data_IF_958836968335
#
_entry.id   IF_958836968335
#
_cell.length_a   1.000
_cell.length_b   1.000
_cell.length_c   1.000
_cell.angle_alpha   90.00
_cell.angle_beta   90.00
_cell.angle_gamma   90.00
#
_symmetry.space_group_name_H-M   'P 1'
#
loop_
_entity.id
_entity.type
_entity.pdbx_description
1 polymer ?
#
# COMPACT_ATOMS: atom_id res chain seq x y z
N UNK A 1 -3.50 -5.64 -12.23
CA UNK A 1 -3.37 -5.03 -13.57
C UNK A 1 -3.73 -4.63 -14.28
N UNK A 2 -5.04 -4.59 -14.54
CA UNK A 2 -6.43 -3.93 -15.37
C UNK A 2 -6.01 -2.47 -14.71
N UNK A 3 -5.75 -1.54 -13.75
CA UNK A 3 -5.41 -0.35 -13.29
C UNK A 3 -3.78 0.13 -13.24
N UNK A 4 -2.75 -1.18 -14.29
CA UNK A 4 -1.44 -0.59 -14.12
C UNK A 4 -0.40 -1.04 -13.44
N UNK A 5 -1.09 -1.92 -12.27
CA UNK A 5 0.00 -2.16 -10.50
C UNK A 5 0.98 -3.34 -11.69
N UNK A 6 1.94 -3.04 -11.26
CA UNK A 6 3.26 -3.69 -11.50
C UNK A 6 3.68 -4.54 -10.00
N UNK A 7 3.63 -3.59 -9.06
CA UNK A 7 4.02 -4.24 -7.54
C UNK A 7 3.25 -3.63 -6.35
N UNK A 8 2.99 -4.76 -5.78
CA UNK A 8 1.43 -4.86 -4.44
C UNK A 8 2.62 -4.38 -3.41
N UNK A 9 2.20 -3.59 -2.27
CA UNK A 9 2.73 -4.21 -0.73
C UNK A 9 1.39 -4.26 -0.10
N UNK A 10 1.64 -5.41 0.62
CA UNK A 10 -0.26 -6.14 1.48
C UNK A 10 0.47 -6.23 3.01
N UNK A 11 -0.64 -5.54 3.39
CA UNK A 11 -0.65 -6.54 4.99
C UNK A 11 -2.14 -7.15 5.08
N UNK A 12 -1.79 -8.73 5.04
CA UNK A 12 -2.72 -9.28 5.53
C UNK A 12 -2.42 -10.61 6.25
N UNK A 13 -3.27 -11.29 6.95
CA UNK A 13 -3.67 -12.62 7.70
C UNK A 13 -3.44 -13.66 6.35
N UNK A 14 -3.66 -13.44 5.20
CA UNK A 14 -3.32 -14.47 4.10
C UNK A 14 -2.31 -14.34 2.73
N UNK A 15 -0.79 -14.32 3.56
CA UNK A 15 0.27 -13.72 2.68
C UNK A 15 0.85 -14.46 2.03
N UNK A 16 0.31 -16.20 1.88
CA UNK A 16 1.26 -17.33 1.19
C UNK A 16 0.32 -17.25 0.07
N UNK A 17 -1.03 -17.26 0.37
CA UNK A 17 -2.10 -17.16 -0.85
C UNK A 17 -2.23 -15.83 -1.87
N UNK A 18 -1.96 -15.09 -1.41
CA UNK A 18 -1.47 -13.82 -1.93
C UNK A 18 -0.45 -13.72 -2.89
N UNK A 19 0.85 -14.23 -2.28
CA UNK A 19 2.16 -14.22 -2.65
C UNK A 19 2.08 -14.88 -4.36
N UNK A 20 1.23 -16.28 -4.17
CA UNK A 20 0.86 -17.63 -5.40
C UNK A 20 0.33 -16.76 -6.34
N UNK A 21 -1.19 -15.94 -5.53
CA UNK A 21 -2.00 -15.45 -6.87
C UNK A 21 -1.52 -14.08 -7.54
N UNK A 22 -0.84 -13.18 -7.02
CA UNK A 22 0.31 -12.15 -7.53
C UNK A 22 1.32 -13.42 -8.92
N UNK A 23 2.02 -13.69 -7.66
CA UNK A 23 3.26 -14.77 -9.09
C UNK A 23 2.61 -15.24 -10.74
N UNK A 24 1.15 -16.18 -10.16
CA UNK A 24 0.03 -16.37 -11.35
C UNK A 24 0.11 -15.53 -12.12
N UNK A 25 -0.61 -14.05 -11.58
CA UNK A 25 -0.90 -12.70 -12.71
C UNK A 25 0.29 -11.87 -12.77
N UNK A 26 1.50 -12.50 -12.52
CA UNK A 26 2.72 -11.95 -13.42
C UNK A 26 2.77 -10.30 -12.69
N UNK A 27 2.67 -10.33 -11.41
CA UNK A 27 3.05 -9.21 -10.18
C UNK A 27 3.94 -9.03 -9.57
N UNK A 28 4.95 -8.31 -8.94
CA UNK A 28 5.56 -8.49 -7.60
C UNK A 28 4.33 -7.79 -6.14
N UNK A 29 4.89 -8.75 -5.51
CA UNK A 29 4.28 -8.72 -4.37
C UNK A 29 5.17 -8.61 -2.95
N UNK A 30 4.99 -7.81 -1.91
CA UNK A 30 5.57 -7.47 -0.86
C UNK A 30 4.59 -7.75 0.14
N UNK A 31 4.82 -8.60 0.93
CA UNK A 31 3.77 -9.63 1.80
C UNK A 31 4.56 -8.84 3.45
N UNK A 32 3.04 -8.62 4.23
CA UNK A 32 3.52 -8.47 5.36
C UNK A 32 2.38 -9.35 6.45
N UNK A 33 2.79 -9.83 7.31
CA UNK A 33 1.74 -10.59 8.17
C UNK A 33 1.49 -9.53 9.30
N UNK A 34 0.07 -9.09 9.54
CA UNK A 34 -0.22 -7.87 10.49
C UNK A 34 -0.86 -8.90 12.37
N UNK A 35 0.34 -8.67 13.08
CA UNK A 35 1.21 -8.78 14.45
C UNK A 35 -0.03 -8.01 15.19
N UNK A 36 -0.46 -8.67 15.80
CA UNK A 36 -1.33 -7.61 16.68
C UNK A 36 -1.67 -8.50 18.11
N UNK A 37 -1.98 -8.24 19.34
CA UNK A 37 -2.22 -8.74 20.51
C UNK A 37 -3.76 -8.46 20.89
N UNK A 38 -4.86 -8.28 20.04
CA UNK A 38 -5.92 -8.15 19.99
C UNK A 38 -6.92 -9.53 20.12
N UNK A 39 -6.28 -10.82 19.52
CA UNK A 39 -6.40 -11.80 19.80
C UNK A 39 -6.40 -12.59 21.15
N UNK A 40 -5.26 -12.29 22.03
CA UNK A 40 -4.48 -12.67 22.43
C UNK A 40 -3.05 -13.01 23.07
N UNK A 41 -2.49 -12.99 23.67
CA UNK A 41 -1.02 -13.32 23.73
C UNK A 41 -0.08 -14.22 22.84
N UNK A 42 -1.45 -15.03 22.06
CA UNK A 42 -0.97 -16.01 21.00
C UNK A 42 -0.89 -15.30 19.89
N UNK A 43 -1.73 -14.29 19.71
CA UNK A 43 -2.20 -13.78 18.16
C UNK A 43 -0.36 -12.93 17.97
N UNK A 44 -0.21 -12.20 18.42
CA UNK A 44 1.11 -11.31 18.03
C UNK A 44 2.26 -13.13 17.69
N UNK A 45 2.30 -14.39 18.99
CA UNK A 45 3.19 -15.05 18.44
C UNK A 45 3.16 -15.56 17.40
N UNK A 46 1.74 -16.02 16.73
CA UNK A 46 1.40 -16.29 15.35
C UNK A 46 1.71 -15.51 14.13
N UNK A 47 1.88 -13.99 14.63
CA UNK A 47 2.06 -13.11 13.97
C UNK A 47 3.35 -13.37 13.32
N UNK A 48 4.23 -13.18 14.43
CA UNK A 48 6.02 -13.25 14.20
C UNK A 48 6.24 -14.40 13.88
N UNK A 49 5.75 -15.49 14.15
CA UNK A 49 6.12 -17.33 13.40
C UNK A 49 5.33 -17.00 11.67
N UNK A 50 4.61 -16.42 11.44
CA UNK A 50 3.98 -16.44 10.04
C UNK A 50 5.28 -15.31 9.37
N UNK A 51 5.22 -14.37 9.94
CA UNK A 51 6.42 -13.44 9.05
C UNK A 51 7.61 -13.92 8.83
N UNK A 52 8.16 -14.83 9.91
CA UNK A 52 9.58 -15.60 9.77
C UNK A 52 9.91 -16.59 9.10
N UNK A 53 7.80 -17.19 8.95
CA UNK A 53 8.13 -18.30 8.10
C UNK A 53 8.06 -18.13 6.37
N UNK A 54 7.39 -17.21 6.30
CA UNK A 54 7.08 -17.09 4.96
C UNK A 54 8.75 -15.60 4.40
N UNK A 55 9.29 -15.12 5.47
CA UNK A 55 10.41 -14.74 4.77
C UNK A 55 11.60 -15.02 4.95
N UNK A 56 12.01 -16.50 5.62
CA UNK A 56 12.85 -17.35 5.24
C UNK A 56 12.73 -18.73 4.40
N UNK A 57 11.45 -18.67 3.93
CA UNK A 57 10.90 -19.55 2.85
C UNK A 57 11.73 -19.03 1.52
N UNK A 58 12.06 -18.06 1.85
CA UNK A 58 12.45 -16.97 0.15
C UNK A 58 11.51 -15.91 -0.10
N UNK A 59 9.79 -15.70 0.46
CA UNK A 59 8.92 -14.93 0.27
C UNK A 59 9.51 -12.94 0.37
N UNK A 60 9.45 -12.52 -0.66
CA UNK A 60 9.31 -11.19 -1.00
C UNK A 60 8.39 -10.62 0.29
N UNK A 61 8.86 -9.67 1.76
CA UNK A 61 8.03 -8.99 2.36
C UNK A 61 9.00 -8.38 3.15
N UNK A 62 7.94 -7.84 4.38
CA UNK A 62 8.12 -6.91 5.44
C UNK A 62 7.94 -7.49 6.95
N UNK A 63 7.92 -7.37 8.09
CA UNK A 63 7.33 -7.76 9.34
C UNK A 63 6.28 -7.15 9.19
N UNK A 64 5.00 -7.52 9.23
CA UNK A 64 3.63 -6.86 9.62
C UNK A 64 3.59 -6.58 10.85
N UNK A 65 3.40 -4.88 11.50
CA UNK A 65 2.54 -4.87 12.47
C UNK A 65 1.13 -3.88 12.57
N UNK A 66 0.31 -4.66 12.92
CA UNK A 66 -1.12 -4.00 12.71
C UNK A 66 -0.74 -2.68 12.66
N UNK A 67 -0.95 -2.15 14.50
CA UNK A 67 -0.79 -0.61 14.65
C UNK A 67 -0.36 -0.86 15.93
N UNK A 68 0.45 -0.02 16.66
CA UNK A 68 0.64 0.35 17.80
C UNK A 68 0.46 -0.12 18.86
N UNK A 69 -1.14 0.79 18.92
CA UNK A 69 -2.29 0.50 20.05
C UNK A 69 -2.92 -0.56 20.11
N UNK A 70 -2.57 -2.06 19.12
CA UNK A 70 -2.92 -2.94 19.35
C UNK A 70 -2.13 -4.25 19.54
N UNK A 71 -0.85 -3.23 19.77
CA UNK A 71 0.40 -4.70 20.37
C UNK A 71 1.04 -4.16 21.90
N UNK A 72 1.28 -5.12 22.78
CA UNK A 72 2.21 -4.48 23.92
C UNK A 72 3.85 -4.29 23.27
N UNK A 73 4.29 -3.65 24.29
CA UNK A 73 5.79 -3.16 23.90
C UNK A 73 6.27 -4.45 23.40
N UNK A 74 6.55 -5.66 24.33
CA UNK A 74 7.10 -6.57 23.79
C UNK A 74 6.85 -7.42 22.53
N UNK A 75 5.73 -6.92 21.96
CA UNK A 75 5.17 -7.49 20.50
C UNK A 75 5.54 -6.52 19.69
N UNK A 76 5.79 -5.60 19.79
CA UNK A 76 6.30 -4.25 18.57
C UNK A 76 7.88 -4.41 18.90
N UNK A 77 8.78 -4.61 20.08
CA UNK A 77 10.29 -5.04 20.21
C UNK A 77 10.32 -6.37 19.69
N UNK A 78 9.65 -7.31 19.58
CA UNK A 78 9.84 -8.62 18.86
C UNK A 78 9.50 -8.39 17.85
N UNK A 79 8.48 -7.59 16.78
CA UNK A 79 8.72 -7.37 15.63
C UNK A 79 9.56 -6.30 14.90
N UNK A 80 10.34 -5.56 15.49
CA UNK A 80 11.43 -4.73 15.32
C UNK A 80 12.89 -5.63 15.27
N UNK A 81 12.77 -6.25 16.47
CA UNK A 81 13.94 -7.14 16.22
C UNK A 81 13.67 -8.46 15.17
N UNK A 82 12.83 -8.95 15.19
CA UNK A 82 12.86 -10.10 13.70
C UNK A 82 13.14 -9.13 12.19
N UNK A 83 12.63 -8.18 12.23
CA UNK A 83 12.73 -7.42 10.79
C UNK A 83 14.31 -7.10 10.37
N UNK A 84 15.20 -6.63 11.75
CA UNK A 84 16.55 -6.46 11.70
C UNK A 84 17.48 -7.82 11.92
N UNK A 85 16.90 -8.70 12.13
CA UNK A 85 17.52 -10.05 11.80
C UNK A 85 17.20 -10.67 10.87
N UNK A 86 16.29 -10.20 9.99
CA UNK A 86 16.00 -10.78 8.95
C UNK A 86 16.29 -9.50 7.53
N UNK A 87 16.96 -8.56 8.60
CA UNK A 87 17.55 -7.28 7.24
C UNK A 87 16.26 -7.00 6.24
N UNK A 88 15.15 -6.98 6.83
CA UNK A 88 13.61 -6.02 5.96
C UNK A 88 13.05 -5.04 7.01
N UNK A 89 13.02 -4.40 6.34
CA UNK A 89 11.48 -3.49 6.90
C UNK A 89 10.32 -3.49 7.80
N UNK A 90 9.55 -2.57 8.50
CA UNK A 90 8.35 -2.97 9.20
C UNK A 90 7.12 -2.40 8.08
N UNK A 91 5.88 -3.03 8.14
CA UNK A 91 4.70 -2.46 8.20
C UNK A 91 3.66 -2.29 8.87
N UNK A 92 3.40 -0.72 9.47
CA UNK A 92 2.73 -0.70 10.70
C UNK A 92 1.85 0.82 10.38
N UNK A 93 0.50 0.71 10.67
CA UNK A 93 -0.81 0.92 10.78
C UNK A 93 0.14 2.62 11.62
N UNK A 94 -0.25 3.64 11.63
CA UNK A 94 0.54 4.58 12.50
C UNK A 94 -0.50 6.01 12.24
N UNK A 95 -0.94 6.49 13.54
CA UNK A 95 -2.27 7.62 14.10
C UNK A 95 -2.96 7.20 12.71
N UNK A 96 -3.68 6.73 12.68
CA UNK A 96 -4.62 7.00 11.26
C UNK A 96 -5.94 7.62 12.03
N UNK A 97 -6.30 7.34 13.27
CA UNK A 97 -7.64 7.61 13.99
C UNK A 97 -6.69 8.29 15.40
N UNK A 98 -7.56 9.23 16.03
CA UNK A 98 -7.25 9.71 17.22
C UNK A 98 -6.68 9.09 18.15
N UNK A 99 -7.14 8.43 18.63
CA UNK A 99 -6.94 7.05 19.41
C UNK A 99 -5.85 6.05 19.37
N UNK A 100 -4.99 6.50 18.03
CA UNK A 100 -3.56 5.99 17.92
C UNK A 100 -2.40 6.78 18.22
N UNK A 101 -2.90 8.01 18.44
CA UNK A 101 -1.79 9.17 18.45
C UNK A 101 -0.79 8.66 19.80
N UNK A 102 -1.45 8.47 20.54
CA UNK A 102 -0.46 8.62 22.17
C UNK A 102 0.44 7.14 21.50
N UNK A 103 -0.19 5.90 21.11
CA UNK A 103 0.44 5.22 20.56
C UNK A 103 2.17 4.92 19.79
N UNK A 104 1.61 5.70 19.01
CA UNK A 104 3.06 6.36 17.59
C UNK A 104 3.86 6.22 18.48
N UNK A 105 3.74 7.11 19.72
CA UNK A 105 5.08 7.48 20.70
C UNK A 105 6.49 6.39 20.82
N UNK A 106 5.51 4.96 20.84
CA UNK A 106 6.15 4.01 20.97
C UNK A 106 6.96 3.29 20.47
N UNK A 107 6.78 4.11 18.85
CA UNK A 107 7.59 3.51 17.43
C UNK A 107 9.18 4.31 17.39
N UNK A 108 8.89 5.35 17.81
CA UNK A 108 9.90 6.01 18.07
C UNK A 108 10.93 5.52 18.28
N UNK A 109 11.61 4.81 19.51
CA UNK A 109 12.93 3.61 19.59
C UNK A 109 13.38 3.07 18.73
N UNK A 110 12.34 2.60 17.68
CA UNK A 110 12.02 1.30 17.23
C UNK A 110 12.24 1.39 15.56
N UNK A 111 11.66 2.13 14.92
CA UNK A 111 11.29 3.07 13.91
C UNK A 111 13.11 3.14 13.22
N UNK A 112 12.87 2.62 11.59
CA UNK A 112 14.36 2.81 10.61
C UNK A 112 13.24 3.48 9.51
N UNK A 113 15.08 3.92 8.81
CA UNK A 113 14.31 4.60 7.46
C UNK A 113 13.52 3.36 6.38
N UNK A 114 13.71 2.36 6.21
CA UNK A 114 13.19 1.11 5.63
C UNK A 114 11.96 0.89 6.57
N UNK A 115 11.25 1.17 7.40
CA UNK A 115 9.78 1.40 7.59
C UNK A 115 8.71 1.73 6.68
N UNK A 116 7.13 1.38 6.27
CA UNK A 116 6.28 2.19 6.00
C UNK A 116 5.20 2.48 6.91
N UNK A 117 5.24 3.48 7.12
CA UNK A 117 4.15 4.40 8.01
C UNK A 117 2.81 4.89 7.44
N UNK A 118 1.83 3.64 8.06
CA UNK A 118 0.72 4.05 6.67
C UNK A 118 -0.42 4.95 7.89
N UNK A 119 -1.06 5.38 6.93
CA UNK A 119 -1.39 6.53 7.22
C UNK A 119 -0.94 8.18 7.97
N UNK A 120 -0.80 8.25 8.89
CA UNK A 120 0.06 9.24 9.13
C UNK A 120 -0.78 10.59 9.31
N UNK A 121 -2.37 9.91 9.75
CA UNK A 121 -3.32 11.30 9.75
C UNK A 121 -3.04 12.52 10.78
N UNK A 122 -2.85 11.40 11.95
CA UNK A 122 -2.71 12.61 13.26
C UNK A 122 -1.29 13.05 14.08
N UNK A 123 -0.10 12.31 13.17
CA UNK A 123 0.77 12.49 13.52
C UNK A 123 1.34 13.86 13.46
N UNK A 124 1.91 14.39 14.59
CA UNK A 124 2.79 15.77 14.98
C UNK A 124 3.71 16.18 13.37
N UNK A 125 4.14 17.13 13.06
CA UNK A 125 4.90 18.00 12.27
C UNK A 125 6.60 17.18 12.48
N UNK A 126 6.94 17.41 13.76
CA UNK A 126 7.59 16.74 14.67
C UNK A 126 8.09 15.38 15.69
N UNK A 127 7.11 14.46 14.85
CA UNK A 127 6.86 13.26 15.27
C UNK A 127 8.21 12.06 15.73
N UNK A 128 8.98 12.61 14.83
CA UNK A 128 10.51 11.95 15.34
C UNK A 128 10.74 10.40 14.71
N UNK A 129 9.61 9.85 13.75
CA UNK A 129 9.45 8.51 13.61
C UNK A 129 10.34 8.28 11.98
N UNK A 130 11.47 7.60 11.82
CA UNK A 130 11.93 7.08 11.12
C UNK A 130 10.94 6.94 10.11
N UNK A 131 11.63 6.20 8.50
CA UNK A 131 10.73 5.87 7.86
C UNK A 131 9.85 6.80 6.43
N UNK A 132 9.23 5.85 5.63
CA UNK A 132 8.59 6.49 4.78
C UNK A 132 7.20 6.29 4.95
N UNK A 133 6.35 7.82 5.09
CA UNK A 133 5.49 7.99 5.25
C UNK A 133 4.17 7.53 4.10
N UNK A 134 3.10 6.81 4.24
CA UNK A 134 2.73 5.98 2.86
C UNK A 134 0.72 7.05 3.15
N UNK A 135 0.86 7.79 2.45
CA UNK A 135 -0.83 8.49 2.35
C UNK A 135 -1.65 7.64 1.63
N UNK A 136 -2.62 7.60 2.17
CA UNK A 136 -3.93 6.86 1.64
C UNK A 136 -5.22 7.53 1.48
N UNK A 137 -5.43 8.62 0.35
CA UNK A 137 -6.17 9.19 0.12
C UNK A 137 -7.35 9.45 0.41
N UNK A 138 -8.28 8.13 -0.89
CA UNK A 138 -9.33 7.67 -1.08
C UNK A 138 -9.72 6.96 0.63
N UNK A 139 -8.62 6.20 1.07
CA UNK A 139 -8.62 5.26 2.42
C UNK A 139 -9.46 6.11 3.19
N UNK A 140 -8.78 7.11 3.67
CA UNK A 140 -8.38 8.24 5.13
C UNK A 140 -10.03 9.01 4.73
N UNK A 141 -10.40 9.50 3.43
CA UNK A 141 -11.70 9.92 3.32
C UNK A 141 -13.02 9.10 3.42
N UNK A 142 -12.73 7.83 3.32
CA UNK A 142 -14.18 6.62 2.99
C UNK A 142 -14.26 6.77 4.84
N UNK A 143 -13.13 6.70 5.31
CA UNK A 143 -13.09 6.67 6.65
C UNK A 143 -13.53 7.45 7.61
N UNK A 144 -13.39 8.42 7.06
CA UNK A 144 -13.79 10.06 7.98
C UNK A 144 -12.57 10.07 8.81
N UNK A 145 -11.21 10.11 8.92
CA UNK A 145 -10.23 10.18 9.88
C UNK A 145 -9.89 10.98 9.54
N UNK A 146 -9.70 11.91 8.53
CA UNK A 146 -9.07 12.99 8.77
C UNK A 146 -7.98 13.66 6.75
N UNK A 147 -7.30 14.45 7.16
CA UNK A 147 -6.21 15.00 5.99
C UNK A 147 -4.84 14.44 6.59
N UNK A 148 -4.05 13.91 6.17
CA UNK A 148 -2.59 13.65 6.77
C UNK A 148 -1.65 14.79 6.49
N UNK A 149 -2.35 15.71 5.82
CA UNK A 149 -1.36 17.16 5.06
C UNK A 149 0.21 16.35 4.76
N UNK A 150 0.25 15.41 3.46
CA UNK A 150 1.87 14.54 3.44
C UNK A 150 3.01 15.88 3.18
N UNK A 151 2.79 16.85 2.58
CA UNK A 151 3.15 18.29 2.42
C UNK A 151 4.57 18.29 3.57
N UNK A 152 3.21 18.25 5.04
CA UNK A 152 3.77 18.44 5.76
C UNK A 152 5.48 17.69 6.53
N UNK A 153 5.27 16.44 6.60
CA UNK A 153 6.48 15.65 7.16
C UNK A 153 7.76 15.66 6.12
N UNK A 154 8.76 15.97 7.18
CA UNK A 154 10.07 15.46 7.04
C UNK A 154 10.33 14.32 6.42
N UNK A 155 9.56 13.23 6.78
CA UNK A 155 9.99 11.79 5.44
C UNK A 155 9.87 11.87 4.38
N UNK A 156 10.00 11.13 3.57
CA UNK A 156 9.48 10.55 2.38
C UNK A 156 8.24 9.85 2.50
N UNK A 157 7.54 10.58 1.06
CA UNK A 157 5.84 10.54 1.31
C UNK A 157 5.96 8.94 -0.13
N UNK A 158 5.12 8.41 0.23
CA UNK A 158 4.48 7.66 -1.37
C UNK A 158 3.07 7.74 -0.89
N UNK A 159 2.57 7.12 -1.72
CA UNK A 159 0.91 7.07 -1.98
C UNK A 159 0.41 5.75 -1.84
N UNK A 160 -0.62 5.11 -1.29
CA UNK A 160 -1.41 3.77 -1.40
C UNK A 160 -2.91 4.09 -1.75
N UNK A 161 -3.27 2.67 -1.82
CA UNK A 161 -4.64 2.73 -1.61
C UNK A 161 -5.43 1.98 -0.66
N UNK A 162 -4.77 1.53 0.45
CA UNK A 162 -5.37 0.61 1.04
C UNK A 162 -6.09 -0.28 0.55
N UNK A 163 -6.76 -0.93 1.21
CA UNK A 163 -7.78 -2.09 0.90
C UNK A 163 -8.83 -1.72 0.10
N UNK A 164 -9.21 -0.01 -0.20
CA UNK A 164 -10.25 0.08 -0.93
C UNK A 164 -10.13 1.00 -2.62
N UNK A 165 -9.22 0.19 -3.00
CA UNK A 165 -8.98 0.60 -4.75
C UNK A 165 -7.61 -0.07 -5.43
N UNK A 166 -7.26 -0.06 -6.00
CA UNK A 166 -6.31 -0.34 -7.02
C UNK A 166 -5.58 0.77 -8.34
N UNK A 167 -6.60 2.11 -8.02
CA UNK A 167 -6.25 2.81 -9.32
C UNK A 167 -5.04 3.89 -9.21
N UNK A 168 -3.84 3.61 -9.13
CA UNK A 168 -2.99 4.68 -8.34
C UNK A 168 -2.96 6.05 -8.92
N UNK A 169 -3.29 5.95 -10.45
CA UNK A 169 -3.66 7.62 -11.04
C UNK A 169 -4.53 8.06 -10.48
N UNK A 170 -5.61 7.34 -9.69
CA UNK A 170 -7.11 7.79 -8.93
C UNK A 170 -6.51 8.33 -7.35
N UNK A 171 -5.76 7.55 -6.92
CA UNK A 171 -5.13 8.09 -5.84
C UNK A 171 -4.19 9.34 -5.84
N UNK A 172 -3.39 9.48 -7.01
CA UNK A 172 -2.54 10.84 -7.27
C UNK A 172 -3.70 11.86 -7.65
N UNK A 173 -4.91 11.70 -8.44
CA UNK A 173 -5.89 12.70 -7.93
C UNK A 173 -6.30 12.95 -7.17
N UNK A 174 -6.77 12.40 -6.41
CA UNK A 174 -7.36 12.63 -5.06
C UNK A 174 -6.48 13.23 -4.40
N UNK A 175 -5.08 12.83 -3.92
CA UNK A 175 -4.35 13.44 -3.25
C UNK A 175 -4.05 14.57 -3.73
N UNK A 176 -3.80 14.92 -5.01
CA UNK A 176 -3.34 16.22 -5.45
C UNK A 176 -4.93 17.16 -4.88
N UNK A 177 -6.15 16.80 -5.44
CA UNK A 177 -7.15 17.48 -4.70
C UNK A 177 -6.79 18.10 -3.35
N UNK A 178 -7.36 17.27 -2.32
CA UNK A 178 -6.76 16.79 -0.97
C UNK A 178 -5.84 17.76 -0.64
N UNK A 179 -5.10 17.93 -1.11
CA UNK A 179 -3.42 19.19 -1.05
C UNK A 179 -3.56 20.39 -1.34
N UNK A 180 -4.51 20.51 -2.32
CA UNK A 180 -5.20 21.92 -3.19
C UNK A 180 -5.80 22.71 -1.99
N UNK A 181 -7.15 21.67 -1.58
CA UNK A 181 -8.11 22.01 -0.99
C UNK A 181 -7.32 22.89 0.14
N UNK A 182 -6.52 21.98 0.85
CA UNK A 182 -5.99 22.47 2.09
C UNK A 182 -4.67 23.77 2.09
N UNK A 183 -3.85 23.48 0.54
CA UNK A 183 -2.94 24.71 0.17
C UNK A 183 -3.02 25.58 -1.55
N UNK A 184 -3.74 26.58 -1.30
CA UNK A 184 -4.00 27.22 -2.33
C UNK A 184 -2.57 27.28 -3.74
N UNK A 185 -1.20 26.96 -3.28
CA UNK A 185 -0.36 27.32 -3.85
C UNK A 185 0.41 25.82 -4.38
N UNK A 186 -0.31 24.80 -3.98
CA UNK A 186 0.12 23.32 -4.07
C UNK A 186 0.21 22.73 -5.83
N UNK A 187 0.75 22.00 -6.25
CA UNK A 187 0.91 21.68 -7.80
C UNK A 187 0.33 20.06 -8.15
N UNK A 188 -0.38 19.36 -9.20
CA UNK A 188 -0.12 18.28 -9.18
C UNK A 188 1.56 17.59 -9.30
N UNK A 189 2.67 18.08 -9.52
CA UNK A 189 3.82 17.68 -9.43
C UNK A 189 4.46 17.50 -7.83
N UNK A 190 3.99 18.13 -6.56
CA UNK A 190 3.62 17.41 -5.89
C UNK A 190 3.11 16.14 -5.44
N UNK A 191 2.18 16.02 -5.43
CA UNK A 191 1.05 14.77 -5.82
C UNK A 191 1.92 13.49 -6.23
N UNK A 192 2.31 14.15 -7.98
CA UNK A 192 2.88 13.11 -8.82
C UNK A 192 4.10 12.74 -7.60
N UNK A 193 4.83 13.64 -6.91
CA UNK A 193 6.36 13.54 -6.41
C UNK A 193 5.97 12.13 -5.37
N UNK A 194 4.85 12.30 -4.46
CA UNK A 194 4.37 10.99 -3.55
C UNK A 194 3.92 9.86 -4.99
N UNK A 195 3.39 10.31 -5.22
CA UNK A 195 3.13 9.06 -6.43
C UNK A 195 4.30 8.11 -6.64
N UNK A 196 5.34 8.83 -7.50
CA UNK A 196 6.87 8.32 -7.68
C UNK A 196 7.70 7.67 -6.87
N UNK A 197 7.67 8.37 -6.09
CA UNK A 197 8.37 7.84 -4.87
C UNK A 197 7.95 6.00 -4.52
N UNK A 198 7.08 5.81 -4.41
CA UNK A 198 6.44 4.54 -4.53
C UNK A 198 7.29 3.10 -5.27
N UNK A 199 7.96 3.89 -6.35
CA UNK A 199 9.09 3.22 -7.54
C UNK A 199 10.23 2.78 -6.29
N UNK A 200 10.83 3.95 -5.93
CA UNK A 200 11.83 3.81 -4.84
C UNK A 200 11.84 2.57 -3.58
N UNK A 201 10.54 2.15 -3.40
CA UNK A 201 10.30 1.27 -2.61
C UNK A 201 10.83 -0.02 -3.35
N UNK A 202 10.78 -0.38 -4.34
CA UNK A 202 10.81 -1.51 -5.55
C UNK A 202 12.15 -0.52 -6.49
N UNK A 203 13.75 -0.99 -5.87
CA UNK A 203 14.37 -0.73 -6.90
C UNK A 203 14.08 -1.08 -8.51
N UNK A 204 13.64 -2.65 -8.36
CA UNK A 204 13.61 -3.75 -9.24
C UNK A 204 12.24 -3.04 -10.63
N UNK A 205 11.51 -2.07 -9.62
CA UNK A 205 10.41 -1.52 -10.56
C UNK A 205 10.44 -0.65 -11.35
N UNK A 206 11.61 0.12 -11.61
CA UNK A 206 12.07 1.06 -12.48
C UNK A 206 12.11 0.31 -13.64
N UNK A 207 12.31 -0.91 -14.02
CA UNK A 207 12.51 -1.85 -15.56
C UNK A 207 11.09 -2.14 -15.79
N UNK A 208 10.59 -1.90 -14.94
CA UNK A 208 8.86 -2.12 -15.44
C UNK A 208 8.37 -1.07 -16.10
N UNK A 209 7.42 -1.24 -17.35
CA UNK A 209 6.83 -0.61 -18.03
C UNK A 209 5.08 -0.38 -18.28
N UNK A 210 4.59 0.73 -18.20
CA UNK A 210 3.05 0.56 -18.30
C UNK A 210 2.69 1.70 -19.37
N UNK A 211 2.07 0.86 -19.97
CA UNK A 211 1.73 1.83 -21.42
C UNK A 211 0.30 2.14 -20.91
N UNK A 212 -0.09 3.19 -21.27
CA UNK A 212 -1.50 3.93 -21.13
C UNK A 212 -2.14 4.72 -22.41
N UNK A 213 -3.23 4.05 -22.56
CA UNK A 213 -4.15 4.57 -23.79
C UNK A 213 -5.41 5.66 -22.88
N UNK A 214 -4.91 6.81 -23.38
CA UNK A 214 -5.92 7.86 -23.30
C UNK A 214 -7.19 8.23 -24.04
N UNK A 215 -8.43 8.07 -23.34
CA UNK A 215 -9.65 8.36 -23.76
C UNK A 215 -9.55 9.41 -25.14
N UNK A 216 -8.64 10.71 -25.33
CA UNK A 216 -9.15 11.74 -25.75
C UNK A 216 -7.67 12.02 -26.63
N UNK A 217 -7.05 12.50 -27.82
CA UNK A 217 -6.26 12.41 -28.64
C UNK A 217 -5.02 13.16 -27.91
N UNK A 218 -4.22 12.76 -27.72
CA UNK A 218 -2.89 13.66 -26.66
C UNK A 218 -1.68 14.09 -27.80
N UNK A 219 -1.97 15.59 -27.98
CA UNK A 219 -0.57 16.06 -29.23
C UNK A 219 0.32 16.11 -28.05
N UNK A 220 0.33 16.03 -26.80
CA UNK A 220 1.64 16.50 -26.53
C UNK A 220 2.13 15.19 -25.19
N UNK A 221 3.47 14.80 -24.96
CA UNK A 221 3.84 14.17 -23.34
C UNK A 221 2.45 14.87 -22.38
N UNK A 222 2.11 13.35 -21.77
CA UNK A 222 1.46 13.58 -20.82
C UNK A 222 2.74 13.86 -19.79
N UNK A 223 1.78 14.86 -18.92
CA UNK A 223 2.42 15.25 -17.37
C UNK A 223 1.46 15.77 -16.73
N UNK A 224 2.12 15.89 -15.39
CA UNK A 224 1.36 15.79 -13.79
C UNK A 224 -0.11 16.61 -13.85
N UNK A 225 0.36 17.93 -14.37
CA UNK A 225 -0.92 19.02 -15.20
C UNK A 225 -2.34 18.30 -15.66
N UNK A 226 -1.89 17.18 -16.63
CA UNK A 226 -2.89 17.14 -17.90
C UNK A 226 -3.41 15.45 -16.53
N UNK A 227 -2.29 14.97 -16.17
CA UNK A 227 -3.08 13.46 -16.01
C UNK A 227 -4.03 13.70 -14.54
N UNK A 228 -3.82 14.78 -13.52
CA UNK A 228 -4.40 15.19 -13.11
C UNK A 228 -6.47 15.67 -13.59
N UNK A 229 -6.35 16.31 -14.48
CA UNK A 229 -7.56 16.55 -15.24
C UNK A 229 -8.00 15.76 -16.16
N UNK A 230 -7.24 14.79 -16.77
CA UNK A 230 -7.44 13.75 -17.67
C UNK A 230 -8.08 12.40 -17.11
N UNK A 231 -9.39 12.13 -17.48
CA UNK A 231 -10.16 11.00 -16.98
C UNK A 231 -10.00 10.03 -17.81
N UNK A 232 -10.32 8.79 -17.92
CA UNK A 232 -10.57 7.27 -18.36
C UNK A 232 -9.42 6.64 -18.99
N UNK A 233 -8.38 7.10 -18.46
CA UNK A 233 -6.92 6.71 -18.90
C UNK A 233 -6.48 5.31 -18.18
N UNK A 234 -6.31 4.49 -19.13
CA UNK A 234 -6.54 3.13 -19.18
C UNK A 234 -5.18 2.40 -19.37
N UNK A 235 -4.54 1.37 -18.76
CA UNK A 235 -3.31 0.75 -18.93
C UNK A 235 -3.63 -0.10 -20.20
N UNK A 236 -2.91 0.20 -21.01
CA UNK A 236 -2.97 -0.90 -22.73
C UNK A 236 -1.50 -1.89 -22.01
N UNK A 237 -0.59 -1.96 -22.08
CA UNK A 237 0.44 -2.82 -21.71
C UNK A 237 0.89 -2.72 -20.53
N UNK A 238 0.73 -3.65 -19.56
CA UNK A 238 1.80 -3.50 -18.58
C UNK A 238 3.27 -4.91 -18.48
N UNK A 239 4.34 -4.49 -18.26
CA UNK A 239 5.48 -4.93 -18.99
C UNK A 239 6.31 -5.58 -17.34
N UNK A 240 5.98 -6.86 -16.57
CA UNK A 240 7.13 -6.40 -15.61
C UNK A 240 8.10 -7.42 -15.63
N UNK A 241 9.25 -6.97 -15.16
CA UNK A 241 10.75 -7.83 -15.42
C UNK A 241 11.08 -8.53 -17.09
N UNK A 242 10.33 -7.52 -17.91
CA UNK A 242 10.74 -7.89 -19.68
C UNK A 242 9.32 -8.87 -19.99
N UNK A 243 8.43 -8.99 -18.77
CA UNK A 243 7.49 -10.27 -19.45
C UNK A 243 6.27 -9.43 -19.55
N UNK A 244 5.65 -9.51 -20.82
CA UNK A 244 4.16 -8.26 -20.87
C UNK A 244 2.99 -9.27 -20.07
N UNK A 245 2.46 -8.97 -18.83
CA UNK A 245 1.11 -9.61 -18.13
C UNK A 245 0.13 -8.86 -18.14
N UNK A 246 -0.04 -7.97 -19.29
CA UNK A 246 -1.32 -7.42 -19.73
C UNK A 246 -0.66 -6.87 -21.19
N UNK A 247 -1.60 -7.03 -21.74
CA UNK A 247 -1.91 -6.66 -23.14
C UNK A 247 -2.49 -6.52 -24.24
N UNK A 248 -2.89 -5.06 -24.62
CA UNK A 248 -4.40 -4.45 -25.21
C UNK A 248 -5.41 -4.54 -24.09
N UNK A 249 -5.40 -4.09 -22.63
CA UNK A 249 -6.20 -4.42 -21.33
C UNK A 249 -6.39 -6.18 -21.16
N UNK A 250 -5.90 -6.84 -21.80
CA UNK A 250 -6.53 -8.24 -21.15
C UNK A 250 -4.95 -8.87 -20.76
N UNK A 251 -4.92 -9.54 -19.30
CA UNK A 251 -4.32 -10.30 -18.44
C UNK A 251 -4.13 -11.56 -19.90
N UNK A 252 -2.57 -11.57 -19.77
CA UNK A 252 -1.60 -12.72 -20.39
C UNK A 252 -1.73 -14.20 -19.77
N UNK A 253 -1.31 -13.96 -18.65
CA UNK A 253 -0.98 -15.46 -17.50
C UNK A 253 -2.39 -15.73 -17.56
N UNK A 254 -3.28 -15.19 -17.60
CA UNK A 254 -4.94 -16.07 -16.19
C UNK A 254 -6.25 -15.76 -17.21
N UNK A 255 -6.75 -16.14 -17.93
CA UNK A 255 -8.35 -16.27 -18.00
C UNK A 255 -9.21 -15.30 -16.73
N UNK A 256 -9.22 -13.64 -17.04
CA UNK A 256 -9.35 -12.95 -15.92
C UNK A 256 -11.29 -12.87 -16.09
N UNK A 257 -11.91 -13.21 -17.20
CA UNK A 257 -12.93 -13.40 -16.91
C UNK A 257 -13.60 -14.50 -16.05
N UNK A 258 -13.11 -15.93 -16.11
CA UNK A 258 -13.57 -16.99 -15.46
C UNK A 258 -12.97 -16.83 -14.10
N UNK A 259 -11.72 -15.78 -13.91
CA UNK A 259 -11.30 -15.62 -12.28
C UNK A 259 -12.86 -14.38 -11.49
N UNK A 260 -13.18 -13.21 -12.64
CA UNK A 260 -14.38 -12.81 -11.78
C UNK A 260 -15.71 -13.58 -11.67
N UNK A 261 -16.02 -14.62 -12.48
CA UNK A 261 -17.09 -15.20 -12.61
C UNK A 261 -17.01 -16.29 -11.24
N UNK A 262 -15.73 -16.67 -11.06
CA UNK A 262 -15.73 -17.73 -9.92
C UNK A 262 -15.51 -16.71 -8.29
N UNK A 263 -15.03 -15.43 -8.73
CA UNK A 263 -15.06 -14.74 -7.55
C UNK A 263 -16.70 -14.28 -7.03
N UNK A 264 -17.35 -13.79 -8.30
CA UNK A 264 -18.82 -13.85 -8.16
C UNK A 264 -20.24 -14.76 -7.23
N UNK A 265 -19.53 -15.89 -7.68
CA UNK A 265 -20.00 -17.24 -7.12
C UNK A 265 -19.94 -17.42 -5.90
N UNK A 266 -18.69 -16.82 -5.52
CA UNK A 266 -18.14 -16.94 -3.54
C UNK A 266 -18.97 -15.76 -2.88
N UNK A 267 -19.19 -14.56 -3.30
CA UNK A 267 -19.17 -13.22 -2.88
C UNK A 267 -20.57 -13.61 -2.30
N UNK A 268 -21.55 -14.05 -2.32
CA UNK A 268 -22.66 -14.07 -1.53
C UNK A 268 -22.48 -15.05 -0.55
N UNK A 269 -22.02 -16.17 -0.42
CA UNK A 269 -21.54 -16.80 0.61
C UNK A 269 -20.66 -15.78 2.16
N UNK A 270 -19.60 -14.31 1.42
CA UNK A 270 -18.94 -13.83 2.01
C UNK A 270 -20.02 -12.91 2.91
N UNK A 271 -20.79 -12.14 1.74
CA UNK A 271 -22.17 -11.43 2.15
C UNK A 271 -22.84 -12.36 3.30
N UNK A 272 -23.59 -13.34 3.20
CA UNK A 272 -24.04 -14.20 4.39
C UNK A 272 -23.31 -14.23 5.60
N UNK A 273 -22.19 -14.29 5.59
CA UNK A 273 -21.13 -14.47 6.68
C UNK A 273 -20.96 -13.27 7.61
N UNK A 274 -20.74 -12.38 6.50
CA UNK A 274 -20.68 -10.83 7.75
C UNK A 274 -22.61 -10.80 7.91
N UNK A 275 -23.72 -11.14 7.47
CA UNK A 275 -25.02 -10.66 7.81
C UNK A 275 -24.80 -11.67 9.18
N UNK A 276 -24.60 -12.66 9.53
CA UNK A 276 -24.52 -13.45 10.78
C UNK A 276 -23.61 -12.84 11.75
N UNK A 277 -22.92 -11.99 11.79
CA UNK A 277 -21.91 -11.08 12.61
C UNK A 277 -22.93 -10.12 13.82
#
# INVERSE_FOLDING_TARGET
MQKGTVTLICLSNKIFPIAEACATVGIRVSCAYGITDRHGPDGARRGLAENERFLRAGGRGMVGVHAAFTCTDESLEAAAGLAADLNVGVHVHVAEGKADVEAADRLRPLATDDWLLIHGVHLDDDHGLAGTVVHNPRSNMNNSVGYARPARFANPVALGTDGIGADMLDEFRLAYVRHREDDVTASPEDAWGWLAAGWDLFPEAHHDRVSWDPVAPVEAPMDPWRLAFTTGVAPRTVEVDGEVVLADGRATRVDAEEIRARAAEQAPQLHQRLDEI
#
